data_IF_599413036681
#
_entry.id   IF_599413036681
#
_cell.length_a   1.000
_cell.length_b   1.000
_cell.length_c   1.000
_cell.angle_alpha   90.00
_cell.angle_beta   90.00
_cell.angle_gamma   90.00
#
_symmetry.space_group_name_H-M   'P 1'
#
loop_
_entity.id
_entity.type
_entity.pdbx_description
1 polymer ?
#
# COMPACT_ATOMS: atom_id res chain seq x y z
N UNK A 1 -13.76 -5.11 -24.24
CA UNK A 1 -13.05 -6.67 -23.65
C UNK A 1 -11.71 -6.14 -23.38
N UNK A 2 -11.19 -6.12 -22.23
CA UNK A 2 -9.59 -6.09 -22.38
C UNK A 2 -9.13 -7.54 -22.44
N UNK A 3 -8.30 -7.42 -23.42
CA UNK A 3 -7.48 -8.24 -24.25
C UNK A 3 -6.26 -8.70 -23.16
N UNK A 4 -5.88 -9.32 -22.38
CA UNK A 4 -5.00 -9.70 -21.36
C UNK A 4 -4.72 -10.85 -21.98
N UNK A 5 -3.13 -11.44 -21.65
CA UNK A 5 -2.64 -12.80 -21.78
C UNK A 5 -3.03 -14.06 -20.83
N UNK A 6 -3.24 -14.96 -20.86
CA UNK A 6 -3.61 -16.47 -20.26
C UNK A 6 -2.20 -15.79 -19.33
N UNK A 7 -1.75 -15.74 -19.08
CA UNK A 7 0.29 -15.23 -18.10
C UNK A 7 -0.85 -14.44 -17.05
N UNK A 8 -0.84 -13.18 -17.45
CA UNK A 8 -1.77 -11.93 -17.15
C UNK A 8 -2.89 -12.24 -16.38
N UNK A 9 -3.64 -13.61 -16.63
CA UNK A 9 -5.11 -13.43 -15.65
C UNK A 9 -4.86 -14.20 -14.69
N UNK A 10 -3.44 -15.31 -15.01
CA UNK A 10 -3.15 -16.37 -13.79
C UNK A 10 -2.82 -15.24 -12.25
N UNK A 11 -2.21 -14.46 -12.92
CA UNK A 11 -1.42 -13.67 -12.23
C UNK A 11 -2.70 -13.07 -11.59
N UNK A 12 -3.52 -12.30 -12.11
CA UNK A 12 -4.37 -11.81 -11.75
C UNK A 12 -5.05 -12.71 -10.81
N UNK A 13 -5.79 -13.83 -10.43
CA UNK A 13 -6.21 -14.74 -9.11
C UNK A 13 -4.97 -14.53 -8.50
N UNK A 14 -4.33 -15.25 -8.84
CA UNK A 14 -2.59 -15.18 -7.88
C UNK A 14 -2.70 -14.26 -6.83
N UNK A 15 -2.37 -12.70 -7.30
CA UNK A 15 -2.69 -11.89 -6.63
C UNK A 15 -3.80 -11.28 -5.76
N UNK A 16 -4.62 -11.60 -6.70
CA UNK A 16 -6.13 -11.06 -5.80
C UNK A 16 -6.00 -11.98 -4.49
N UNK A 17 -5.76 -13.54 -4.39
CA UNK A 17 -5.80 -14.57 -3.33
C UNK A 17 -4.51 -13.97 -2.30
N UNK A 18 -3.62 -13.67 -3.14
CA UNK A 18 -2.65 -13.21 -1.66
C UNK A 18 -3.01 -12.08 -1.07
N UNK A 19 -3.31 -11.26 -1.92
CA UNK A 19 -3.82 -10.11 -1.35
C UNK A 19 -4.89 -10.20 -0.42
N UNK A 20 -6.08 -10.60 -0.47
CA UNK A 20 -6.89 -11.23 0.28
C UNK A 20 -5.94 -12.12 1.44
N UNK A 21 -5.49 -12.89 1.52
CA UNK A 21 -4.78 -13.98 2.71
C UNK A 21 -4.00 -12.96 3.70
N UNK A 22 -3.35 -11.88 3.24
CA UNK A 22 -2.41 -11.18 3.60
C UNK A 22 -3.15 -10.10 4.56
N UNK A 23 -4.14 -9.32 4.14
CA UNK A 23 -5.02 -8.16 4.64
C UNK A 23 -5.83 -8.69 5.42
N UNK A 24 -6.30 -10.28 5.33
CA UNK A 24 -7.49 -10.77 5.97
C UNK A 24 -6.24 -10.54 7.81
N UNK A 25 -5.01 -10.90 8.02
CA UNK A 25 -4.86 -10.58 9.25
C UNK A 25 -3.72 -9.45 9.76
N UNK A 26 -4.00 -8.18 8.69
CA UNK A 26 -3.15 -6.95 9.04
C UNK A 26 -3.76 -5.96 10.10
N UNK A 27 -5.12 -5.95 10.39
CA UNK A 27 -5.69 -5.38 11.91
C UNK A 27 -5.95 -6.22 12.70
N UNK A 28 -6.09 -7.49 12.48
CA UNK A 28 -6.12 -8.65 14.21
C UNK A 28 -5.19 -8.79 14.59
N UNK A 29 -4.14 -8.88 13.85
CA UNK A 29 -2.85 -9.39 14.99
C UNK A 29 -2.77 -7.73 15.52
N UNK A 30 -2.64 -6.85 15.23
CA UNK A 30 -2.94 -5.94 15.99
C UNK A 30 -3.78 -5.50 17.24
N UNK A 31 -4.92 -6.00 16.77
CA UNK A 31 -6.44 -6.04 17.97
C UNK A 31 -5.86 -7.33 18.92
N UNK A 32 -5.46 -8.36 18.60
CA UNK A 32 -5.03 -9.52 19.16
C UNK A 32 -4.22 -8.86 20.14
N UNK A 33 -2.99 -8.42 20.01
CA UNK A 33 -1.92 -8.35 20.62
C UNK A 33 -2.28 -7.02 21.75
N UNK A 34 -2.90 -6.18 21.49
CA UNK A 34 -3.55 -5.54 22.24
C UNK A 34 -4.60 -5.53 23.34
N UNK A 35 -5.76 -6.41 22.92
CA UNK A 35 -7.17 -6.77 23.49
C UNK A 35 -7.02 -7.78 24.00
N UNK A 36 -5.99 -8.91 23.62
CA UNK A 36 -6.06 -10.04 24.38
C UNK A 36 -4.44 -10.57 25.21
N UNK A 37 -3.40 -9.31 24.49
CA UNK A 37 -2.25 -9.66 24.95
C UNK A 37 -1.67 -8.75 25.95
N UNK A 38 -2.70 -7.55 26.08
CA UNK A 38 -1.98 -6.43 26.77
C UNK A 38 -0.98 -5.93 26.41
N UNK A 39 -0.25 -6.07 25.33
CA UNK A 39 0.95 -5.62 25.00
C UNK A 39 0.68 -3.71 24.50
N UNK A 40 1.57 -3.31 25.11
CA UNK A 40 1.45 -1.56 24.70
C UNK A 40 1.47 -1.46 23.62
N UNK A 41 0.50 -0.02 23.12
CA UNK A 41 0.58 0.62 21.61
C UNK A 41 1.66 0.54 21.17
N UNK A 42 2.70 1.57 21.68
CA UNK A 42 3.68 1.49 21.07
C UNK A 42 4.92 0.58 20.48
N UNK A 43 4.56 -0.48 21.57
CA UNK A 43 5.40 -1.80 21.14
C UNK A 43 4.78 -2.81 19.63
N UNK A 44 3.27 -2.54 19.68
CA UNK A 44 2.68 -3.12 18.78
C UNK A 44 3.27 -1.90 17.68
N UNK A 45 2.97 -0.91 17.45
CA UNK A 45 3.57 0.52 16.47
C UNK A 45 4.72 -0.12 15.88
N UNK A 46 5.86 -0.19 17.10
CA UNK A 46 7.73 -0.24 16.64
C UNK A 46 7.32 -1.85 15.90
N UNK A 47 6.73 -2.98 16.18
CA UNK A 47 6.40 -4.39 15.54
C UNK A 47 6.22 -4.09 14.18
N UNK A 48 5.07 -3.42 13.95
CA UNK A 48 4.25 -3.05 12.12
C UNK A 48 5.53 -2.49 11.80
N UNK A 49 6.56 -1.02 12.16
CA UNK A 49 7.07 -0.47 11.78
C UNK A 49 8.77 -1.48 11.40
N UNK A 50 8.77 -2.27 11.73
CA UNK A 50 10.11 -3.25 11.96
C UNK A 50 9.70 -4.38 10.48
N UNK A 51 8.17 -5.29 10.85
CA UNK A 51 7.62 -5.40 9.69
C UNK A 51 8.06 -5.09 8.36
N UNK A 52 7.58 -3.50 8.46
CA UNK A 52 7.40 -3.04 7.24
C UNK A 52 8.32 -2.46 6.50
N UNK A 53 9.66 -2.19 7.35
CA UNK A 53 10.91 -2.15 6.73
C UNK A 53 11.68 -3.58 6.35
N UNK A 54 11.20 -5.10 7.00
CA UNK A 54 12.19 -5.77 6.58
C UNK A 54 10.87 -6.38 4.78
N UNK A 55 9.72 -6.31 4.67
CA UNK A 55 8.76 -6.42 3.75
C UNK A 55 9.25 -5.38 2.48
N UNK A 56 9.99 -4.21 2.65
CA UNK A 56 10.85 -3.90 1.57
C UNK A 56 12.12 -3.92 1.40
N UNK A 57 12.83 -4.46 2.45
CA UNK A 57 14.04 -5.03 2.15
C UNK A 57 14.05 -6.69 1.47
N UNK A 58 13.12 -7.11 1.87
CA UNK A 58 12.60 -8.17 1.09
C UNK A 58 11.95 -8.49 -0.31
N UNK A 59 11.47 -7.16 -1.08
CA UNK A 59 10.95 -6.93 -2.23
C UNK A 59 12.40 -6.63 -3.04
N UNK A 60 13.13 -6.18 -2.15
CA UNK A 60 14.60 -5.51 -2.99
C UNK A 60 15.47 -6.74 -3.36
N UNK A 61 15.28 -8.20 -2.18
CA UNK A 61 15.90 -9.20 -2.48
C UNK A 61 15.49 -10.22 -3.12
N UNK A 62 14.03 -10.23 -3.23
CA UNK A 62 12.91 -10.75 -3.97
C UNK A 62 13.07 -10.84 -5.93
N UNK A 63 13.24 -8.84 -5.78
CA UNK A 63 13.73 -8.58 -7.10
C UNK A 63 15.00 -9.34 -7.92
N UNK A 64 16.11 -9.21 -7.16
CA UNK A 64 17.48 -9.93 -7.07
C UNK A 64 17.01 -11.07 -7.42
N UNK A 65 16.79 -11.87 -7.09
CA UNK A 65 16.35 -13.30 -6.66
C UNK A 65 15.58 -13.69 -7.95
N UNK A 66 14.84 -12.78 -8.28
CA UNK A 66 13.41 -12.90 -9.63
C UNK A 66 14.50 -13.10 -10.68
N UNK A 67 15.31 -12.15 -11.02
CA UNK A 67 16.59 -12.29 -11.92
C UNK A 67 17.38 -13.63 -12.58
N UNK A 68 17.59 -13.77 -11.12
CA UNK A 68 18.40 -14.78 -11.72
C UNK A 68 17.92 -16.08 -11.24
N UNK A 69 16.70 -16.60 -10.85
CA UNK A 69 16.15 -17.61 -10.77
C UNK A 69 14.80 -18.34 -11.28
N UNK A 70 14.64 -16.82 -12.00
CA UNK A 70 13.38 -17.08 -12.76
C UNK A 70 11.77 -16.30 -11.52
N UNK A 71 10.88 -15.90 -12.07
CA UNK A 71 9.93 -15.21 -11.59
C UNK A 71 9.43 -16.53 -10.83
N UNK A 72 8.84 -17.69 -11.48
CA UNK A 72 8.22 -18.92 -11.29
C UNK A 72 9.08 -19.62 -9.95
N UNK A 73 10.00 -19.75 -9.59
CA UNK A 73 10.69 -20.35 -8.61
C UNK A 73 10.87 -19.52 -7.88
N UNK A 74 11.06 -17.91 -7.65
CA UNK A 74 10.60 -17.49 -6.78
C UNK A 74 9.40 -16.81 -6.28
N UNK A 75 8.28 -17.30 -6.82
CA UNK A 75 6.53 -17.46 -6.19
C UNK A 75 6.62 -18.26 -5.45
N UNK A 76 6.95 -19.38 -5.84
CA UNK A 76 7.05 -20.91 -5.28
C UNK A 76 7.88 -21.64 -4.27
N UNK A 77 8.82 -20.58 -4.28
CA UNK A 77 9.64 -20.58 -2.83
C UNK A 77 9.18 -19.45 -1.84
N UNK A 78 8.58 -18.02 -2.24
CA UNK A 78 7.87 -17.48 -1.44
C UNK A 78 6.42 -17.77 -1.03
N UNK A 79 5.67 -18.15 -1.66
CA UNK A 79 4.48 -19.06 -1.05
C UNK A 79 4.59 -19.95 -0.21
N UNK A 80 5.52 -21.02 -0.15
CA UNK A 80 6.08 -21.78 0.56
C UNK A 80 6.71 -21.40 2.37
N UNK A 81 7.26 -20.87 1.84
CA UNK A 81 7.76 -19.84 2.86
C UNK A 81 6.51 -19.02 3.63
N UNK A 82 5.57 -18.17 3.10
CA UNK A 82 4.02 -17.86 3.92
C UNK A 82 3.39 -18.81 4.22
N UNK A 83 3.09 -20.29 3.74
CA UNK A 83 2.54 -20.89 4.51
C UNK A 83 3.18 -21.35 5.83
N UNK A 84 4.50 -21.85 5.84
CA UNK A 84 5.11 -22.18 7.16
C UNK A 84 5.22 -20.99 7.82
N UNK A 85 5.36 -20.01 7.30
CA UNK A 85 5.32 -18.33 8.99
C UNK A 85 3.83 -18.28 9.15
N UNK A 86 2.96 -18.11 8.17
CA UNK A 86 1.71 -18.10 8.66
C UNK A 86 0.98 -19.22 9.85
N UNK A 87 1.61 -21.00 8.92
CA UNK A 87 1.53 -22.08 10.06
C UNK A 87 2.09 -21.47 11.44
N UNK A 88 2.98 -20.92 11.84
CA UNK A 88 4.00 -20.76 12.87
C UNK A 88 3.13 -19.78 13.88
N UNK A 89 2.60 -18.73 13.10
CA UNK A 89 1.86 -17.88 13.59
C UNK A 89 0.79 -18.31 14.32
N UNK A 90 -0.33 -18.67 13.33
CA UNK A 90 -1.20 -19.26 13.60
C UNK A 90 -1.41 -20.31 14.76
N UNK A 91 0.16 -21.17 14.92
CA UNK A 91 0.20 -22.22 16.15
C UNK A 91 0.57 -21.18 17.61
N UNK A 92 1.45 -20.43 17.42
CA UNK A 92 1.68 -19.62 18.47
C UNK A 92 0.46 -18.80 19.53
N UNK A 93 -0.63 -18.01 18.52
CA UNK A 93 -1.70 -17.32 18.84
C UNK A 93 -2.68 -18.51 19.36
N UNK A 94 -2.75 -19.84 18.77
CA UNK A 94 -3.49 -21.03 18.98
C UNK A 94 -3.10 -21.49 20.64
N UNK A 95 -2.00 -22.00 20.64
CA UNK A 95 -1.80 -22.12 21.47
C UNK A 95 -1.25 -21.36 22.88
N UNK A 96 -1.28 -19.64 22.59
CA UNK A 96 -1.57 -18.97 23.69
C UNK A 96 -0.06 -19.27 24.10
N UNK A 97 1.20 -18.99 22.85
CA UNK A 97 2.78 -18.86 23.33
C UNK A 97 3.09 -17.66 23.90
N UNK A 98 4.12 -17.57 23.83
CA UNK A 98 4.98 -16.75 24.52
C UNK A 98 4.85 -15.06 23.76
N UNK A 99 4.24 -13.97 23.81
CA UNK A 99 3.81 -12.80 23.33
C UNK A 99 5.41 -12.16 22.54
N UNK A 100 6.43 -12.80 23.05
CA UNK A 100 7.90 -11.95 22.19
C UNK A 100 7.91 -13.58 21.00
N UNK A 101 7.78 -14.58 21.10
CA UNK A 101 7.85 -15.17 20.25
C UNK A 101 6.41 -14.89 18.89
N UNK A 102 5.50 -14.25 19.21
CA UNK A 102 4.81 -13.43 18.00
C UNK A 102 5.18 -12.59 17.84
N UNK A 103 5.56 -11.49 18.65
CA UNK A 103 5.91 -10.26 18.00
C UNK A 103 7.41 -10.18 17.47
N UNK A 104 8.60 -11.19 17.51
CA UNK A 104 9.08 -11.66 16.78
C UNK A 104 8.73 -12.11 15.73
N UNK A 105 8.07 -13.01 15.58
CA UNK A 105 7.56 -14.55 14.56
C UNK A 105 7.02 -13.48 12.99
N UNK A 106 6.18 -12.18 13.43
CA UNK A 106 5.35 -11.38 12.68
C UNK A 106 5.92 -10.61 11.58
N UNK A 107 7.38 -10.13 11.98
CA UNK A 107 8.51 -9.22 11.44
C UNK A 107 8.92 -10.33 10.02
N UNK A 108 9.64 -11.34 10.24
CA UNK A 108 9.91 -12.48 9.64
C UNK A 108 8.31 -13.31 8.52
N UNK A 109 7.35 -13.12 8.81
CA UNK A 109 6.20 -13.43 8.33
C UNK A 109 6.12 -12.46 6.89
N UNK A 110 6.25 -11.44 7.48
CA UNK A 110 6.40 -10.13 6.58
C UNK A 110 7.75 -10.39 5.61
N UNK A 111 8.84 -10.60 6.05
CA UNK A 111 9.99 -10.48 5.12
C UNK A 111 9.88 -11.87 4.23
N UNK A 112 9.68 -12.75 4.93
CA UNK A 112 9.43 -14.58 3.53
C UNK A 112 8.32 -14.07 2.94
N UNK A 113 7.25 -13.31 2.93
CA UNK A 113 6.20 -12.98 2.04
C UNK A 113 6.29 -12.24 1.14
N UNK A 114 7.02 -11.13 1.60
CA UNK A 114 7.54 -10.12 0.60
C UNK A 114 8.45 -10.42 -0.66
N UNK A 115 9.14 -11.45 -0.35
CA UNK A 115 10.42 -11.96 -1.63
C UNK A 115 8.98 -12.22 -2.88
N UNK A 116 8.19 -13.06 -3.02
CA UNK A 116 7.26 -13.25 -4.13
C UNK A 116 6.76 -12.35 -4.88
N UNK A 117 6.62 -11.08 -3.62
CA UNK A 117 5.77 -9.61 -5.06
C UNK A 117 6.14 -9.61 -5.89
N UNK A 118 7.94 -9.21 -6.07
CA UNK A 118 8.48 -8.75 -7.66
C UNK A 118 8.28 -9.26 -8.90
N UNK A 119 8.29 -10.97 -8.67
CA UNK A 119 8.00 -11.68 -9.33
C UNK A 119 6.46 -11.65 -10.10
N UNK A 120 5.69 -11.55 -9.59
CA UNK A 120 4.40 -11.15 -10.37
C UNK A 120 4.25 -10.17 -11.20
N UNK A 121 4.67 -8.90 -10.61
CA UNK A 121 5.39 -7.66 -11.82
C UNK A 121 6.29 -8.09 -12.80
N UNK A 122 6.99 -8.61 -12.43
CA UNK A 122 8.23 -9.29 -13.83
C UNK A 122 7.40 -10.20 -15.09
N UNK A 123 6.38 -11.25 -14.42
CA UNK A 123 5.64 -12.12 -15.43
C UNK A 123 5.30 -11.21 -16.06
N UNK A 124 3.88 -10.18 -15.68
CA UNK A 124 3.41 -9.44 -16.15
C UNK A 124 4.42 -8.27 -17.10
N UNK A 125 4.86 -7.84 -16.71
CA UNK A 125 5.66 -6.74 -17.68
C UNK A 125 6.54 -7.33 -18.79
N UNK A 126 6.62 -9.12 -18.75
CA UNK A 126 7.41 -10.09 -19.81
C UNK A 126 6.23 -10.40 -20.78
N UNK A 127 4.66 -10.55 -20.28
CA UNK A 127 3.71 -10.86 -21.00
C UNK A 127 2.94 -10.09 -21.77
N UNK A 128 2.96 -9.30 -21.19
CA UNK A 128 2.40 -7.62 -21.52
C UNK A 128 3.24 -6.28 -22.27
N UNK A 129 4.37 -6.66 -23.26
CA UNK A 129 5.02 -5.91 -23.73
C UNK A 129 4.81 -4.79 -24.34
N UNK A 130 3.39 -5.52 -25.32
CA UNK A 130 2.54 -4.61 -26.25
C UNK A 130 1.57 -3.51 -25.39
N UNK A 131 1.19 -4.14 -24.14
CA UNK A 131 0.45 -3.05 -23.37
C UNK A 131 0.57 -3.33 -21.97
N UNK A 132 1.88 -3.01 -21.44
CA UNK A 132 2.07 -3.31 -20.02
C UNK A 132 1.30 -2.53 -19.44
N UNK A 133 0.54 -1.19 -19.45
CA UNK A 133 -0.27 -0.28 -18.95
C UNK A 133 -1.94 -1.20 -18.53
N UNK A 134 -2.05 -1.60 -19.45
CA UNK A 134 -3.22 -3.04 -19.05
C UNK A 134 -2.76 -3.86 -17.91
N UNK A 135 -1.71 -4.62 -18.47
CA UNK A 135 -1.31 -5.36 -17.47
C UNK A 135 -0.79 -5.30 -15.59
N UNK A 136 -0.32 -3.76 -15.79
CA UNK A 136 0.18 -3.56 -14.56
C UNK A 136 -1.31 -2.80 -13.47
N UNK A 137 -2.65 -2.36 -14.67
CA UNK A 137 -3.19 -1.55 -13.84
C UNK A 137 -4.38 -2.62 -13.37
N UNK A 138 -4.44 -4.50 -14.39
CA UNK A 138 -5.13 -5.56 -13.61
C UNK A 138 -4.44 -5.86 -12.28
N UNK A 139 -3.14 -5.24 -12.06
CA UNK A 139 -2.48 -6.47 -10.72
C UNK A 139 -2.70 -5.33 -9.73
N UNK A 140 -2.63 -3.94 -10.10
CA UNK A 140 -3.39 -2.77 -9.25
C UNK A 140 -5.20 -3.27 -8.38
N UNK A 141 -5.78 -3.78 -9.81
CA UNK A 141 -7.46 -3.91 -9.65
C UNK A 141 -7.03 -5.17 -8.60
N UNK A 142 -6.32 -6.29 -9.24
CA UNK A 142 -6.14 -7.61 -8.15
C UNK A 142 -6.04 -7.15 -6.73
N UNK A 143 -4.95 -6.75 -6.62
CA UNK A 143 -4.57 -6.27 -5.39
C UNK A 143 -5.81 -5.34 -4.53
N UNK A 144 -6.51 -4.42 -4.75
CA UNK A 144 -7.20 -3.82 -4.46
C UNK A 144 -8.56 -4.60 -4.01
N UNK A 145 -8.57 -5.47 -4.76
CA UNK A 145 -10.10 -6.49 -4.90
C UNK A 145 -9.85 -7.78 -3.71
N UNK A 146 -8.29 -8.23 -3.91
CA UNK A 146 -8.09 -8.89 -2.32
C UNK A 146 -7.87 -8.25 -1.40
N UNK A 147 -7.41 -7.10 -0.98
CA UNK A 147 -7.35 -5.75 -0.09
C UNK A 147 -8.54 -5.73 0.70
N UNK A 148 -10.21 -5.26 -0.22
CA UNK A 148 -11.45 -5.04 -0.37
C UNK A 148 -12.33 -6.48 0.45
N UNK A 149 -12.19 -7.17 0.24
CA UNK A 149 -12.36 -9.07 1.22
C UNK A 149 -11.55 -9.29 2.22
N UNK A 150 -10.21 -9.24 2.25
CA UNK A 150 -9.59 -9.85 3.19
C UNK A 150 -9.71 -9.80 4.55
N UNK A 151 -10.03 -8.61 5.26
CA UNK A 151 -9.88 -8.32 6.44
C UNK A 151 -12.18 -8.22 6.76
N UNK A 152 -12.28 -8.01 5.74
CA UNK A 152 -14.00 -8.93 6.15
C UNK A 152 -13.88 -9.89 6.72
N UNK A 153 -13.67 -11.27 5.63
CA UNK A 153 -13.31 -12.45 5.62
C UNK A 153 -12.47 -13.00 7.10
N UNK A 154 -11.69 -11.90 7.56
CA UNK A 154 -10.64 -11.63 9.14
C UNK A 154 -11.40 -12.01 9.78
N UNK A 155 -12.04 -10.61 9.45
CA UNK A 155 -13.57 -10.10 10.95
C UNK A 155 -13.84 -11.32 11.44
N UNK A 156 -14.73 -11.93 10.24
CA UNK A 156 -15.91 -12.68 10.88
C UNK A 156 -15.04 -14.31 11.19
N UNK A 157 -13.94 -14.72 10.64
CA UNK A 157 -12.82 -15.58 10.90
C UNK A 157 -12.67 -15.26 12.83
N UNK A 158 -12.21 -14.25 13.01
CA UNK A 158 -11.59 -13.78 14.49
C UNK A 158 -12.82 -13.64 15.33
N UNK A 159 -14.27 -13.14 15.09
CA UNK A 159 -15.34 -13.37 15.42
C UNK A 159 -16.11 -14.34 15.77
N UNK A 160 -16.08 -15.43 14.75
CA UNK A 160 -16.90 -16.75 14.67
C UNK A 160 -15.81 -17.72 15.45
N UNK A 161 -14.92 -18.02 15.17
CA UNK A 161 -14.01 -18.89 15.74
C UNK A 161 -12.76 -18.07 16.20
N UNK A 162 -11.79 -18.05 16.08
CA UNK A 162 -10.32 -17.06 16.90
C UNK A 162 -9.91 -16.50 16.03
N UNK A 163 -8.23 -15.75 16.43
CA UNK A 163 -7.58 -14.87 16.15
C UNK A 163 -6.63 -16.16 15.59
N UNK A 164 -6.42 -17.54 15.71
CA UNK A 164 -5.46 -18.44 15.19
C UNK A 164 -6.28 -18.79 13.34
N UNK A 165 -7.47 -18.88 13.81
CA UNK A 165 -8.10 -19.14 12.23
C UNK A 165 -7.81 -17.99 10.56
N UNK A 166 -7.66 -16.95 11.36
CA UNK A 166 -7.28 -15.78 10.42
C UNK A 166 -5.91 -16.08 9.73
N UNK A 167 -4.79 -16.60 10.44
CA UNK A 167 -3.31 -16.92 10.11
C UNK A 167 -3.50 -17.94 9.47
N UNK A 168 -4.83 -19.29 9.22
CA UNK A 168 -4.66 -20.46 8.53
C UNK A 168 -5.06 -19.99 7.72
N UNK A 169 -6.18 -19.13 7.32
CA UNK A 169 -6.34 -18.67 5.93
C UNK A 169 -5.28 -17.93 4.88
N UNK A 170 -4.36 -17.29 6.17
CA UNK A 170 -3.48 -16.64 5.67
C UNK A 170 -2.66 -17.99 5.11
N UNK A 171 -2.50 -18.88 5.48
CA UNK A 171 -1.31 -20.36 4.84
C UNK A 171 -2.15 -20.70 4.24
N UNK A 172 -3.51 -20.95 4.09
CA UNK A 172 -4.21 -21.82 3.07
C UNK A 172 -3.64 -20.73 1.66
N UNK A 173 -4.45 -19.95 1.88
CA UNK A 173 -4.03 -18.88 0.31
C UNK A 173 -3.22 -19.04 -0.25
N UNK A 174 -1.43 -18.72 0.27
CA UNK A 174 -0.70 -19.00 -0.26
C UNK A 174 0.03 -20.94 -0.87
N UNK A 175 -0.63 -21.72 0.45
CA UNK A 175 -0.99 -22.51 -0.57
C UNK A 175 -1.71 -23.00 -1.80
N UNK A 176 -2.86 -22.72 -2.05
CA UNK A 176 -3.77 -22.78 -3.44
C UNK A 176 -2.95 -21.89 -4.43
N UNK A 177 -2.26 -20.55 -4.45
CA UNK A 177 -1.99 -19.58 -5.19
C UNK A 177 -0.61 -20.59 -5.99
N UNK A 178 0.48 -21.49 -4.84
CA UNK A 178 1.51 -22.83 -5.72
C UNK A 178 0.95 -22.97 -6.48
N UNK A 179 -0.28 -23.77 -5.74
CA UNK A 179 -0.50 -24.71 -6.67
C UNK A 179 -0.99 -23.90 -7.95
N UNK A 180 -1.83 -23.18 -7.93
CA UNK A 180 -1.68 -22.60 -9.39
C UNK A 180 -0.67 -21.58 -9.90
N UNK A 181 0.13 -21.60 -9.05
CA UNK A 181 1.52 -21.35 -10.11
C UNK A 181 2.31 -22.34 -10.83
N UNK A 182 2.08 -23.20 -10.17
CA UNK A 182 2.58 -24.95 -10.67
C UNK A 182 2.16 -25.01 -11.73
N UNK A 183 1.04 -24.83 -11.69
CA UNK A 183 0.37 -25.40 -12.96
C UNK A 183 0.01 -24.17 -14.51
N UNK A 184 0.01 -23.29 -14.05
CA UNK A 184 -0.05 -22.10 -14.68
C UNK A 184 1.02 -21.09 -15.59
N UNK A 185 1.43 -20.95 -14.40
CA UNK A 185 2.85 -19.76 -14.53
C UNK A 185 3.86 -20.58 -15.36
N UNK A 186 4.57 -20.07 -16.18
CA UNK A 186 5.09 -20.76 -17.81
C UNK A 186 6.68 -20.66 -16.26
N UNK A 187 7.74 -21.69 -16.33
CA UNK A 187 8.71 -21.43 -15.76
C UNK A 187 9.86 -20.77 -16.91
N UNK A 188 11.41 -20.33 -16.45
CA UNK A 188 11.99 -19.45 -17.24
C UNK A 188 12.63 -18.38 -16.55
N UNK A 189 13.93 -18.26 -17.11
CA UNK A 189 14.70 -16.68 -16.73
C UNK A 189 13.88 -15.91 -17.68
N UNK A 190 13.66 -14.42 -17.48
CA UNK A 190 13.19 -13.88 -18.22
C UNK A 190 14.65 -13.30 -19.54
N UNK A 191 13.75 -13.18 -20.68
CA UNK A 191 14.76 -13.58 -21.86
C UNK A 191 13.84 -12.01 -22.52
N UNK A 192 14.56 -10.71 -22.17
CA UNK A 192 14.24 -9.72 -22.80
C UNK A 192 15.19 -8.82 -22.67
N UNK A 193 15.38 -7.71 -24.06
CA UNK A 193 15.95 -6.13 -23.82
C UNK A 193 15.80 -5.35 -22.74
N UNK A 194 15.32 -5.82 -21.38
CA UNK A 194 14.77 -4.99 -20.02
C UNK A 194 15.61 -5.79 -19.14
N UNK A 195 16.55 -6.95 -19.62
CA UNK A 195 16.70 -7.79 -18.49
C UNK A 195 17.96 -6.89 -17.64
N UNK A 196 18.53 -6.19 -19.16
CA UNK A 196 20.13 -5.48 -18.75
C UNK A 196 19.83 -3.93 -18.40
N UNK A 197 18.60 -3.49 -18.27
CA UNK A 197 18.61 -2.16 -17.92
C UNK A 197 18.26 -1.32 -16.32
N UNK A 198 17.92 -2.60 -15.68
CA UNK A 198 17.07 -2.11 -14.63
C UNK A 198 18.36 -1.96 -13.27
N UNK A 199 19.23 -2.63 -13.84
CA UNK A 199 20.75 -3.02 -12.53
C UNK A 199 21.67 -1.79 -12.95
N UNK A 200 22.02 -1.02 -13.63
CA UNK A 200 22.82 -0.39 -13.74
C UNK A 200 23.25 1.46 -13.64
N UNK A 201 22.07 2.40 -13.49
CA UNK A 201 22.25 3.47 -12.76
C UNK A 201 21.21 3.50 -12.11
N UNK A 202 21.22 2.84 -10.54
CA UNK A 202 21.08 4.03 -9.71
C UNK A 202 21.39 5.51 -9.39
N UNK A 203 21.20 6.13 -10.47
CA UNK A 203 21.40 7.68 -10.07
C UNK A 203 20.98 8.25 -8.48
N UNK A 204 22.53 8.04 -7.65
CA UNK A 204 22.21 8.66 -6.47
C UNK A 204 22.01 9.66 -6.34
N UNK A 205 20.62 10.05 -5.62
CA UNK A 205 19.70 11.51 -5.64
C UNK A 205 20.88 12.71 -4.62
N UNK A 206 20.56 13.23 -5.64
CA UNK A 206 21.95 14.50 -5.14
C UNK A 206 21.18 15.47 -4.48
N UNK A 207 21.17 16.15 -3.36
CA UNK A 207 20.68 17.14 -2.43
C UNK A 207 20.46 18.47 -3.21
N UNK A 208 21.39 18.91 -3.82
CA UNK A 208 21.59 20.30 -4.81
C UNK A 208 20.80 20.20 -5.69
N UNK A 209 20.70 19.06 -6.76
CA UNK A 209 20.11 18.91 -7.84
C UNK A 209 18.45 18.51 -7.73
N UNK A 210 18.56 17.25 -6.67
CA UNK A 210 17.25 16.89 -6.52
C UNK A 210 16.29 17.14 -5.35
N UNK A 211 16.46 18.61 -5.30
CA UNK A 211 15.85 19.20 -3.80
C UNK A 211 14.58 18.72 -4.01
N UNK A 212 13.69 19.66 -4.98
CA UNK A 212 12.15 19.42 -4.97
C UNK A 212 11.88 18.13 -5.37
N UNK A 213 12.20 17.25 -5.40
CA UNK A 213 12.11 15.67 -5.64
C UNK A 213 12.07 15.38 -4.56
N UNK A 214 13.23 15.45 -3.72
CA UNK A 214 13.66 15.19 -2.33
C UNK A 214 12.51 15.55 -0.86
N UNK A 215 11.87 16.96 -1.40
CA UNK A 215 10.92 17.80 -0.88
C UNK A 215 9.59 16.76 -1.09
N UNK A 216 9.61 16.45 -2.17
CA UNK A 216 8.32 15.65 -2.74
C UNK A 216 8.27 14.27 -2.35
N UNK A 217 9.44 13.67 -2.24
CA UNK A 217 9.09 12.14 -1.45
C UNK A 217 9.54 12.39 -0.08
N UNK A 218 9.80 13.32 0.83
CA UNK A 218 9.90 13.77 2.56
C UNK A 218 7.83 13.80 2.18
N UNK A 219 7.42 14.91 1.20
CA UNK A 219 5.56 15.01 1.69
C UNK A 219 4.93 13.88 1.62
N UNK A 220 5.27 13.02 0.45
CA UNK A 220 4.97 11.36 0.01
C UNK A 220 5.16 10.69 1.32
N UNK A 221 6.04 10.74 1.83
CA UNK A 221 6.07 10.10 3.10
C UNK A 221 5.19 10.24 4.16
N UNK A 222 5.41 11.57 4.55
CA UNK A 222 4.04 12.14 5.24
C UNK A 222 2.68 12.09 4.84
N UNK A 223 2.48 12.14 3.94
CA UNK A 223 0.97 11.70 3.30
C UNK A 223 0.61 10.24 3.32
N UNK A 224 1.69 9.38 3.41
CA UNK A 224 1.42 7.76 3.63
C UNK A 224 1.57 7.59 4.87
N UNK A 225 1.87 8.67 5.89
CA UNK A 225 1.66 7.94 7.26
C UNK A 225 0.19 8.43 7.89
N UNK A 226 -0.49 10.07 6.97
CA UNK A 226 -1.45 9.87 7.65
C UNK A 226 -3.27 8.36 6.74
N UNK A 227 -2.41 8.59 5.51
CA UNK A 227 -3.36 7.36 5.05
C UNK A 227 -3.31 6.06 5.39
N UNK A 228 -2.37 5.58 6.14
CA UNK A 228 -1.68 4.26 6.49
C UNK A 228 -2.54 4.09 8.67
N UNK A 229 -3.05 5.52 8.96
CA UNK A 229 -3.71 5.46 9.74
C UNK A 229 -5.26 4.81 9.20
N UNK A 230 -5.58 4.74 8.40
CA UNK A 230 -6.68 3.46 8.28
C UNK A 230 -7.05 1.74 8.39
N UNK A 231 -5.54 1.74 8.89
CA UNK A 231 -5.61 0.05 8.93
C UNK A 231 -5.04 0.24 10.31
N UNK A 232 -4.18 -0.36 11.02
CA UNK A 232 -3.60 -0.41 12.47
C UNK A 232 -4.35 0.33 13.49
N UNK A 233 -3.85 2.08 12.98
CA UNK A 233 -4.71 2.90 14.36
C UNK A 233 -5.95 3.44 14.21
N UNK A 234 -6.51 3.13 13.21
CA UNK A 234 -8.04 2.49 13.12
C UNK A 234 -9.07 1.56 13.94
N UNK A 235 -8.08 0.67 13.55
CA UNK A 235 -8.48 -0.88 14.11
C UNK A 235 -8.28 -0.97 15.51
N UNK A 236 -7.24 -0.24 16.21
CA UNK A 236 -7.49 -0.27 17.61
C UNK A 236 -7.75 0.23 18.40
N UNK A 237 -8.20 1.87 17.58
CA UNK A 237 -9.28 2.30 18.06
C UNK A 237 -10.43 2.48 18.64
N UNK A 238 -11.08 1.46 17.24
CA UNK A 238 -12.54 1.40 17.56
C UNK A 238 -12.61 0.04 18.30
N UNK A 239 -11.74 -0.88 18.48
CA UNK A 239 -11.36 -2.08 19.28
C UNK A 239 -11.56 -1.92 20.74
N UNK A 240 -10.55 -0.95 20.77
CA UNK A 240 -9.82 -0.84 22.58
C UNK A 240 -10.66 0.32 23.32
N UNK A 241 -11.58 1.46 22.64
CA UNK A 241 -11.46 2.72 22.96
C UNK A 241 -13.15 2.54 22.21
N UNK A 242 -13.61 2.03 21.92
CA UNK A 242 -15.52 1.85 21.04
C UNK A 242 -16.02 1.01 21.34
N UNK A 243 -15.16 -0.47 21.64
CA UNK A 243 -15.48 -1.76 21.82
C UNK A 243 -15.99 -2.39 20.58
N UNK A 244 -15.91 -2.28 19.44
CA UNK A 244 -16.27 -3.18 18.46
C UNK A 244 -15.66 -4.42 17.74
N UNK A 245 -16.52 -5.16 17.28
CA UNK A 245 -15.93 -6.56 16.89
C UNK A 245 -15.20 -6.75 16.26
N UNK A 246 -14.71 -7.41 16.15
CA UNK A 246 -13.93 -8.12 14.98
C UNK A 246 -14.65 -8.29 13.87
N UNK A 247 -15.75 -8.11 13.67
CA UNK A 247 -16.45 -8.16 12.67
C UNK A 247 -16.95 -7.08 11.77
N UNK A 248 -17.39 -6.25 12.70
CA UNK A 248 -17.75 -4.66 13.01
C UNK A 248 -16.29 -3.88 12.16
N UNK A 249 -15.01 -4.41 12.59
CA UNK A 249 -14.07 -4.14 12.05
C UNK A 249 -13.71 -3.81 10.71
N UNK A 250 -13.73 -5.84 10.43
CA UNK A 250 -13.57 -6.56 9.20
C UNK A 250 -14.88 -5.28 7.62
N UNK A 251 -16.05 -4.79 8.75
CA UNK A 251 -16.69 -4.29 7.51
C UNK A 251 -16.44 -3.04 7.45
N UNK A 252 -16.09 -2.42 8.30
CA UNK A 252 -15.11 -0.95 7.74
C UNK A 252 -14.16 -0.94 6.71
N UNK A 253 -13.40 -2.16 6.46
CA UNK A 253 -12.41 -2.23 5.72
C UNK A 253 -12.79 -3.22 4.20
N UNK A 254 -14.20 -2.92 4.25
CA UNK A 254 -15.51 -3.46 3.11
C UNK A 254 -15.72 -2.54 2.77
N UNK A 255 -16.08 -1.42 3.28
CA UNK A 255 -16.58 -0.01 3.23
C UNK A 255 -15.44 0.56 2.42
N UNK A 256 -14.33 0.85 2.53
CA UNK A 256 -13.19 1.04 1.69
C UNK A 256 -13.05 0.91 0.52
N UNK A 257 -12.94 -0.76 0.45
CA UNK A 257 -12.43 -1.52 -0.64
C UNK A 257 -13.95 -1.23 -1.85
N UNK A 258 -14.99 -1.11 -1.47
CA UNK A 258 -16.39 -1.04 -1.70
C UNK A 258 -16.24 0.32 -2.67
N UNK A 259 -15.86 1.41 -1.91
CA UNK A 259 -15.74 2.75 -2.45
C UNK A 259 -14.41 2.96 -3.57
N UNK A 260 -13.06 2.30 -3.62
CA UNK A 260 -12.03 1.84 -4.01
C UNK A 260 -12.49 1.66 -5.48
N UNK A 261 -13.38 0.34 -5.44
CA UNK A 261 -13.93 -0.32 -6.55
C UNK A 261 -14.80 1.13 -7.29
N UNK A 262 -15.91 1.48 -6.41
CA UNK A 262 -16.67 2.32 -7.19
C UNK A 262 -16.10 3.76 -7.88
N UNK A 263 -15.17 4.41 -7.14
CA UNK A 263 -14.92 5.30 -7.47
C UNK A 263 -13.48 6.44 -7.82
N UNK A 264 -12.77 4.73 -7.58
CA UNK A 264 -11.73 5.25 -7.97
C UNK A 264 -11.18 5.42 -9.56
N UNK A 265 -11.99 4.56 -10.30
CA UNK A 265 -11.85 5.07 -12.01
C UNK A 265 -12.05 6.38 -12.67
N UNK A 266 -13.28 6.22 -12.10
CA UNK A 266 -14.19 7.93 -12.07
C UNK A 266 -12.92 9.40 -11.93
N UNK A 267 -12.71 9.11 -11.01
CA UNK A 267 -11.98 10.30 -10.39
C UNK A 267 -10.75 10.40 -11.04
N UNK A 268 -9.95 8.62 -11.04
CA UNK A 268 -8.84 9.06 -12.35
C UNK A 268 -8.96 9.68 -13.47
N UNK A 269 -9.84 9.36 -14.01
CA UNK A 269 -10.33 9.63 -15.44
C UNK A 269 -10.35 11.57 -14.98
N UNK A 270 -11.21 11.91 -13.90
CA UNK A 270 -11.16 13.41 -14.06
C UNK A 270 -9.80 13.69 -13.86
N UNK A 271 -9.03 13.45 -12.61
CA UNK A 271 -7.57 13.97 -12.41
C UNK A 271 -6.52 14.00 -13.57
N UNK A 272 -6.93 13.27 -14.65
CA UNK A 272 -5.96 12.95 -15.74
C UNK A 272 -5.94 14.27 -16.37
N UNK A 273 -7.46 14.48 -16.30
CA UNK A 273 -8.12 16.12 -17.35
C UNK A 273 -8.12 17.11 -16.76
N UNK A 274 -7.78 17.05 -15.09
CA UNK A 274 -7.02 18.55 -14.29
C UNK A 274 -5.96 18.89 -15.01
N UNK A 275 -5.91 20.32 -15.58
CA UNK A 275 -4.80 20.96 -15.77
C UNK A 275 -3.81 21.30 -14.68
N UNK A 276 -4.15 20.96 -13.10
CA UNK A 276 -3.44 21.08 -11.64
C UNK A 276 -3.81 20.48 -11.09
N UNK A 277 -2.69 19.26 -11.18
CA UNK A 277 -2.42 18.99 -10.25
C UNK A 277 -2.32 18.81 -8.73
N UNK A 278 -1.81 19.60 -7.89
CA UNK A 278 -1.79 20.50 -6.67
C UNK A 278 -3.00 20.11 -5.73
N UNK A 279 -3.94 20.51 -6.77
CA UNK A 279 -5.33 20.80 -5.84
C UNK A 279 -6.24 19.14 -5.56
N UNK A 280 -5.92 18.38 -6.77
CA UNK A 280 -6.42 16.70 -5.80
C UNK A 280 -5.21 16.73 -4.82
N UNK A 281 -3.71 16.76 -4.58
CA UNK A 281 -2.75 16.40 -3.33
C UNK A 281 -3.84 17.40 -2.04
N UNK A 282 -3.74 18.70 -2.32
CA UNK A 282 -4.63 19.32 -1.28
C UNK A 282 -6.12 18.59 -0.93
N UNK A 283 -6.72 18.61 -2.04
CA UNK A 283 -8.10 17.37 -1.20
C UNK A 283 -7.96 16.12 -0.69
N UNK A 284 -7.00 15.61 -1.19
CA UNK A 284 -6.59 14.26 -0.29
C UNK A 284 -6.53 14.45 1.12
N UNK A 285 -5.82 15.96 1.46
CA UNK A 285 -5.06 15.96 2.86
C UNK A 285 -6.50 16.65 3.68
N UNK A 286 -7.50 17.58 2.63
CA UNK A 286 -8.50 18.21 3.18
C UNK A 286 -9.46 16.69 3.86
N UNK A 287 -9.53 16.04 2.99
CA UNK A 287 -10.48 14.61 3.12
C UNK A 287 -9.88 13.92 4.23
N UNK A 288 -8.76 13.13 4.41
CA UNK A 288 -8.09 12.49 5.34
C UNK A 288 -8.26 13.92 6.81
N UNK A 289 -7.61 15.30 6.77
CA UNK A 289 -7.89 15.68 7.83
C UNK A 289 -9.52 15.57 8.48
N UNK A 290 -10.30 16.17 7.61
CA UNK A 290 -12.00 16.06 8.15
C UNK A 290 -12.45 14.52 8.60
N UNK A 291 -12.08 13.22 7.97
CA UNK A 291 -11.70 11.79 8.31
C UNK A 291 -11.38 12.22 9.81
N UNK A 292 -10.32 12.79 10.03
CA UNK A 292 -9.68 12.32 11.29
C UNK A 292 -10.54 12.98 12.48
N UNK A 293 -10.89 14.37 12.19
CA UNK A 293 -11.78 14.87 13.06
C UNK A 293 -12.93 14.07 13.28
N UNK A 294 -13.46 13.81 11.84
CA UNK A 294 -14.62 12.87 12.74
C UNK A 294 -14.20 12.02 12.91
N UNK A 295 -13.41 10.89 12.94
CA UNK A 295 -12.70 9.86 13.96
C UNK A 295 -13.16 10.03 15.21
N UNK A 296 -12.45 11.27 15.93
CA UNK A 296 -12.51 11.78 17.00
C UNK A 296 -13.77 12.06 17.89
N UNK A 297 -14.84 12.49 16.76
CA UNK A 297 -16.40 13.10 17.02
C UNK A 297 -17.01 11.76 17.01
N UNK A 298 -16.23 10.50 16.52
CA UNK A 298 -17.54 9.26 16.07
C UNK A 298 -17.44 8.17 17.69
N UNK A 299 -18.12 7.92 17.92
CA UNK A 299 -18.99 7.09 18.72
C UNK A 299 -19.51 6.04 18.41
N UNK A 300 -20.33 5.48 17.03
CA UNK A 300 -20.79 4.76 16.68
C UNK A 300 -20.58 3.85 15.29
N UNK A 301 -20.97 2.66 14.53
CA UNK A 301 -20.07 2.19 13.86
C UNK A 301 -20.68 2.79 12.36
N UNK A 302 -21.85 3.26 12.94
CA UNK A 302 -22.43 3.66 11.36
C UNK A 302 -21.58 4.62 10.97
N UNK A 303 -21.43 6.16 12.11
CA UNK A 303 -20.55 7.20 11.63
C UNK A 303 -19.31 6.56 11.38
N UNK A 304 -18.40 5.65 11.74
CA UNK A 304 -17.41 5.54 11.74
C UNK A 304 -17.49 4.86 10.36
N UNK A 305 -18.41 4.13 9.49
CA UNK A 305 -18.74 4.09 8.05
C UNK A 305 -18.02 4.88 7.47
N UNK A 306 -19.19 6.03 7.60
CA UNK A 306 -18.91 7.62 6.97
C UNK A 306 -17.41 8.34 7.31
N UNK A 307 -16.92 7.94 8.72
CA UNK A 307 -15.25 8.43 8.66
C UNK A 307 -14.60 7.34 7.34
N UNK A 308 -14.68 6.38 6.81
CA UNK A 308 -14.04 5.56 5.88
C UNK A 308 -14.32 6.10 4.60
N UNK A 309 -15.05 6.47 4.50
CA UNK A 309 -15.77 7.21 3.22
C UNK A 309 -14.82 7.74 2.94
N UNK A 310 -15.29 8.89 3.74
CA UNK A 310 -14.25 10.28 3.50
C UNK A 310 -12.95 9.98 3.62
N UNK A 311 -11.75 8.98 4.24
CA UNK A 311 -10.79 8.49 4.57
C UNK A 311 -10.14 8.07 2.91
N UNK A 312 -11.13 7.28 2.67
CA UNK A 312 -11.16 6.30 1.13
C UNK A 312 -11.06 7.54 0.07
N UNK A 313 -11.78 8.31 0.48
CA UNK A 313 -11.74 9.60 -0.67
C UNK A 313 -10.52 10.32 -0.75
N UNK A 314 -9.95 10.67 0.16
CA UNK A 314 -8.57 10.76 0.45
C UNK A 314 -7.13 10.06 0.03
N UNK A 315 -7.63 8.94 0.63
CA UNK A 315 -6.41 7.67 -0.46
C UNK A 315 -6.33 8.02 -1.84
N UNK A 316 -7.55 8.04 -2.92
CA UNK A 316 -7.73 7.95 -4.30
C UNK A 316 -7.33 9.54 -4.59
N UNK A 317 -7.71 10.73 -4.05
CA UNK A 317 -6.70 11.95 -4.30
C UNK A 317 -5.28 11.91 -4.14
N UNK A 318 -4.42 11.09 -3.05
CA UNK A 318 -3.34 10.84 -3.15
C UNK A 318 -2.69 10.27 -4.09
N UNK A 319 -3.14 9.16 -4.67
CA UNK A 319 -2.38 7.73 -5.11
C UNK A 319 -1.92 8.52 -6.56
N UNK A 320 -3.46 8.47 -7.23
CA UNK A 320 -3.07 8.43 -8.60
C UNK A 320 -2.32 10.05 -9.36
N UNK A 321 -2.68 11.17 -8.30
CA UNK A 321 -2.05 12.89 -8.75
C UNK A 321 -1.19 12.80 -8.54
N UNK A 322 -0.32 11.96 -6.97
CA UNK A 322 1.09 12.17 -7.19
C UNK A 322 1.91 11.34 -7.22
N UNK A 323 1.62 10.23 -7.95
CA UNK A 323 2.11 9.05 -9.58
C UNK A 323 2.13 10.07 -10.75
N UNK A 324 1.36 10.80 -10.60
CA UNK A 324 1.45 11.97 -11.85
C UNK A 324 2.31 13.42 -11.67
N UNK A 325 2.60 13.88 -10.70
CA UNK A 325 3.23 14.62 -10.32
C UNK A 325 4.89 14.51 -10.55
N UNK A 326 4.84 13.26 -9.71
CA UNK A 326 6.41 12.54 -10.12
C UNK A 326 6.82 12.66 -11.55
N UNK A 327 6.10 12.10 -12.56
CA UNK A 327 6.39 12.66 -13.79
C UNK A 327 7.25 14.04 -13.95
N UNK A 328 6.80 14.97 -13.50
CA UNK A 328 7.20 16.15 -13.60
C UNK A 328 9.07 16.16 -13.20
N UNK A 329 9.07 15.67 -12.68
CA UNK A 329 10.63 15.27 -12.05
C UNK A 329 11.27 14.55 -13.15
N UNK A 330 10.82 13.81 -13.72
CA UNK A 330 11.54 12.30 -14.46
C UNK A 330 11.65 12.34 -15.64
N UNK A 331 12.70 12.64 -16.79
CA UNK A 331 13.09 12.49 -17.94
C UNK A 331 12.60 10.85 -18.48
N UNK A 332 12.56 11.24 -19.46
CA UNK A 332 12.25 9.38 -20.40
C UNK A 332 12.57 8.33 -19.72
N UNK A 333 14.40 8.38 -19.49
CA UNK A 333 15.01 7.59 -19.14
C UNK A 333 15.03 7.20 -17.92
N UNK A 334 14.78 7.93 -16.99
CA UNK A 334 15.15 7.26 -15.63
C UNK A 334 13.38 6.97 -14.98
N UNK A 335 12.27 6.58 -15.60
CA UNK A 335 11.28 6.53 -14.85
C UNK A 335 11.00 6.04 -13.97
N UNK A 336 11.36 4.51 -14.32
CA UNK A 336 11.55 3.31 -13.57
C UNK A 336 12.32 3.66 -11.80
N UNK A 337 13.28 3.94 -12.05
CA UNK A 337 14.11 4.91 -10.93
C UNK A 337 13.53 5.67 -9.80
N UNK A 338 12.67 6.75 -10.39
CA UNK A 338 11.44 7.75 -10.30
C UNK A 338 10.56 7.11 -9.30
N UNK A 339 9.83 6.21 -9.75
CA UNK A 339 9.27 5.38 -9.30
C UNK A 339 9.15 4.26 -8.58
N UNK A 340 10.67 3.95 -8.46
CA UNK A 340 11.10 3.40 -7.48
C UNK A 340 11.08 4.08 -5.89
N UNK A 341 11.72 5.25 -6.12
CA UNK A 341 11.69 5.97 -5.06
C UNK A 341 10.56 6.67 -4.27
N UNK A 342 9.70 6.90 -5.31
CA UNK A 342 8.00 6.61 -4.78
C UNK A 342 7.71 5.93 -4.02
N UNK A 343 7.52 4.69 -4.59
CA UNK A 343 7.31 3.19 -3.78
C UNK A 343 7.94 3.34 -2.57
N UNK A 344 9.28 3.66 -2.49
CA UNK A 344 9.75 3.48 -1.12
C UNK A 344 9.03 4.30 -0.20
N UNK A 345 9.28 5.83 -0.84
CA UNK A 345 8.53 6.72 0.39
C UNK A 345 7.02 6.10 0.80
N UNK A 346 6.28 5.90 -0.09
CA UNK A 346 5.26 5.47 0.00
C UNK A 346 5.27 4.42 1.14
N UNK A 347 5.62 3.23 0.95
CA UNK A 347 5.76 2.10 1.66
C UNK A 347 6.30 2.25 3.03
N UNK A 348 7.47 2.97 3.00
CA UNK A 348 8.25 4.00 4.57
C UNK A 348 7.32 4.90 5.21
N UNK A 349 6.27 5.41 4.72
CA UNK A 349 5.22 6.20 5.35
C UNK A 349 3.85 5.40 5.75
N UNK A 350 3.83 4.43 4.82
CA UNK A 350 2.86 3.34 5.76
C UNK A 350 3.39 2.55 6.90
N UNK A 351 4.68 2.09 6.65
CA UNK A 351 5.45 1.18 8.06
C UNK A 351 5.41 2.21 8.84
N UNK A 352 5.86 3.62 8.90
CA UNK A 352 5.53 4.40 9.88
C UNK A 352 4.07 5.10 10.35
N UNK A 353 3.22 4.54 9.82
CA UNK A 353 1.88 4.93 10.46
C UNK A 353 1.65 4.59 11.71
N UNK A 354 1.79 3.08 11.88
CA UNK A 354 1.11 2.24 13.09
C UNK A 354 1.67 2.58 14.25
N UNK A 355 2.79 3.24 14.00
CA UNK A 355 4.05 3.44 15.36
C UNK A 355 3.49 4.81 15.28
N UNK A 356 3.36 5.81 14.46
CA UNK A 356 3.05 6.90 14.71
C UNK A 356 1.32 7.28 15.68
N UNK A 357 0.67 6.41 14.66
CA UNK A 357 -0.89 6.37 15.16
C UNK A 357 -1.17 5.51 16.63
N UNK A 358 -0.09 4.75 16.93
CA UNK A 358 -0.71 3.93 17.94
C UNK A 358 0.25 4.21 19.01
N UNK A 359 1.57 5.28 19.28
CA UNK A 359 1.97 5.79 19.66
C UNK A 359 1.44 7.54 20.39
N UNK A 360 0.27 7.92 19.40
CA UNK A 360 -0.38 9.22 19.70
C UNK A 360 -1.42 8.60 20.75
N UNK A 361 -1.91 7.33 20.48
CA UNK A 361 -3.15 7.22 21.35
C UNK A 361 -2.51 6.47 22.66
N UNK A 362 -1.62 6.27 23.12
CA UNK A 362 -0.40 6.14 24.28
C UNK A 362 -0.42 7.21 25.05
N UNK A 363 -0.19 8.12 24.06
CA UNK A 363 0.41 9.91 24.86
C UNK A 363 -0.75 10.03 25.30
N UNK A 364 -1.76 10.42 24.70
CA UNK A 364 -3.10 11.22 24.91
C UNK A 364 -3.98 10.11 25.94
N UNK A 365 -3.64 9.13 26.34
CA UNK A 365 -4.59 8.01 26.83
C UNK A 365 -5.67 8.56 27.53
N UNK A 366 -5.72 9.85 28.09
CA UNK A 366 -6.99 10.41 29.08
C UNK A 366 -7.67 10.84 28.49
N UNK A 367 -7.64 11.02 26.85
CA UNK A 367 -8.49 11.23 26.04
C UNK A 367 -7.81 10.90 24.47
N UNK A 368 -7.95 9.84 24.19
CA UNK A 368 -7.97 9.05 22.82
C UNK A 368 -7.87 10.01 21.02
N UNK A 369 -9.02 10.64 21.80
CA UNK A 369 -9.27 11.66 20.54
C UNK A 369 -8.57 12.58 19.97
N UNK A 370 -7.63 13.37 20.82
CA UNK A 370 -6.69 13.66 20.51
C UNK A 370 -5.23 13.58 19.87
N UNK A 371 -5.31 12.40 19.82
CA UNK A 371 -4.31 11.41 18.60
C UNK A 371 -4.84 12.10 17.10
N UNK A 372 -6.21 11.84 17.32
CA UNK A 372 -7.04 11.91 15.78
C UNK A 372 -6.99 13.57 15.19
N UNK A 373 -6.95 14.43 16.44
CA UNK A 373 -6.83 15.84 16.43
C UNK A 373 -5.69 16.44 15.95
N UNK A 374 -4.24 15.63 16.72
CA UNK A 374 -3.42 15.61 16.19
C UNK A 374 -2.57 15.17 14.91
N UNK A 375 -2.87 14.42 14.15
CA UNK A 375 -3.20 13.93 12.48
C UNK A 375 -4.05 14.66 11.32
N UNK A 376 -4.79 15.13 12.28
CA UNK A 376 -5.82 15.74 11.50
C UNK A 376 -4.88 17.02 10.95
N UNK A 377 -4.63 17.85 12.40
CA UNK A 377 -3.71 18.97 12.11
C UNK A 377 -2.58 18.85 11.27
N UNK A 378 -1.59 17.41 11.52
CA UNK A 378 -0.84 17.11 10.80
C UNK A 378 -0.95 17.65 9.29
N UNK A 379 -2.28 17.09 8.57
CA UNK A 379 -2.46 16.26 7.53
C UNK A 379 -2.75 17.43 7.02
N UNK A 380 -3.59 18.41 7.67
CA UNK A 380 -3.84 20.17 6.95
C UNK A 380 -2.52 20.64 6.96
N UNK A 381 -1.67 20.88 7.50
CA UNK A 381 -0.44 21.49 6.91
C UNK A 381 0.49 20.84 6.31
N UNK A 382 0.08 19.65 6.02
CA UNK A 382 0.52 18.66 4.51
C UNK A 382 0.05 19.73 3.45
N UNK A 383 -1.16 19.85 3.31
CA UNK A 383 -1.98 20.41 2.23
C UNK A 383 -1.21 21.81 1.45
N UNK A 384 -0.70 22.38 2.92
CA UNK A 384 0.45 23.41 2.77
C UNK A 384 1.53 23.29 1.97
N UNK A 385 1.97 22.42 2.25
CA UNK A 385 3.37 22.00 1.73
C UNK A 385 3.68 21.56 0.27
N UNK A 386 2.67 20.72 0.17
CA UNK A 386 2.02 20.58 -1.23
C UNK A 386 1.52 21.85 -2.19
N UNK A 387 0.70 22.73 -1.57
CA UNK A 387 0.57 23.64 -2.33
C UNK A 387 2.12 24.58 -2.69
N UNK A 388 2.88 24.74 -1.80
CA UNK A 388 3.90 25.78 -2.23
C UNK A 388 4.51 24.92 -2.74
N UNK A 389 5.29 23.45 -2.59
CA UNK A 389 6.02 22.87 -3.54
C UNK A 389 5.77 22.63 -4.73
N UNK A 390 4.20 22.03 -5.09
CA UNK A 390 3.64 21.10 -6.88
C UNK A 390 3.43 22.24 -7.26
N UNK A 391 2.78 23.69 -7.07
CA UNK A 391 2.17 24.38 -7.85
C UNK A 391 3.52 25.53 -8.57
N UNK A 392 4.33 26.43 -8.09
CA UNK A 392 5.28 26.74 -8.76
C UNK A 392 6.06 25.58 -9.96
N UNK A 393 6.18 24.25 -9.47
CA UNK A 393 6.80 23.15 -10.49
C UNK A 393 5.63 23.24 -11.63
N UNK A 394 4.26 22.98 -11.14
CA UNK A 394 3.41 22.92 -11.83
C UNK A 394 3.34 23.95 -13.64
N UNK A 395 3.72 25.29 -12.88
CA UNK A 395 3.71 26.75 -13.69
C UNK A 395 4.91 26.15 -14.18
N UNK A 396 5.76 26.39 -14.23
CA UNK A 396 7.20 26.21 -14.75
C UNK A 396 6.78 25.21 -16.19
N UNK A 397 6.45 24.29 -15.38
CA UNK A 397 6.14 22.88 -16.57
C UNK A 397 5.13 23.46 -17.60
N UNK A 398 3.92 24.02 -17.16
CA UNK A 398 2.65 23.90 -18.22
C UNK A 398 3.62 25.16 -19.04
N UNK A 399 4.13 26.48 -18.26
CA UNK A 399 4.96 27.46 -19.35
C UNK A 399 5.74 27.24 -20.40
N UNK A 400 6.36 26.82 -19.82
CA UNK A 400 7.90 25.51 -20.59
C UNK A 400 7.22 24.69 -21.70
N UNK A 401 5.58 23.97 -21.84
CA UNK A 401 5.33 23.42 -22.68
C UNK A 401 4.49 24.14 -23.87
N UNK A 402 3.87 25.37 -23.23
CA UNK A 402 3.08 26.46 -24.29
C UNK A 402 4.32 26.71 -25.12
N UNK A 403 5.36 27.14 -24.59
CA UNK A 403 6.67 27.82 -25.44
C UNK A 403 7.62 27.12 -26.54
N UNK A 404 7.20 25.76 -26.00
CA UNK A 404 7.68 24.66 -27.27
C UNK A 404 6.43 24.35 -28.26
N UNK A 405 5.35 24.40 -27.91
CA UNK A 405 4.28 24.68 -28.83
C UNK A 405 4.28 25.49 -29.79
N UNK A 406 4.73 26.83 -29.32
CA UNK A 406 4.95 27.91 -29.55
C UNK A 406 5.99 27.59 -31.30
N UNK A 407 7.20 27.49 -30.77
CA UNK A 407 8.27 27.32 -31.47
C UNK A 407 8.51 26.42 -32.27
N UNK A 408 8.02 25.04 -32.23
CA UNK A 408 7.51 23.90 -33.23
C UNK A 408 6.30 24.03 -34.05
N UNK A 409 5.67 25.84 -34.02
CA UNK A 409 4.48 25.26 -34.93
C UNK A 409 5.02 26.11 -36.22
N UNK A 410 6.52 26.69 -36.70
CA UNK A 410 7.18 26.96 -37.79
C UNK A 410 8.14 26.34 -38.19
N UNK A 411 7.45 24.89 -38.62
CA UNK A 411 8.12 23.98 -39.86
C UNK A 411 7.28 24.09 -41.17
N UNK A 412 8.36 25.18 -42.15
CA UNK A 412 7.87 25.41 -43.38
C UNK A 412 7.22 24.25 -43.78
N UNK A 413 6.24 23.98 -44.57
CA UNK A 413 5.63 23.21 -45.66
C UNK A 413 6.85 23.43 -46.86
N UNK A 414 7.25 21.73 -47.12
CA UNK A 414 8.31 21.39 -47.96
C UNK A 414 7.83 19.82 -48.42
#
# INVERSE_FOLDING_TARGET
>A
MIRASRDTWSIFVIVTLNSLGWSATMPFLAVYLSSVRDVSLATIGAVYLVAGLLSLASQLVGGRLTDTMGPKSIMLIGYGFSVVSSLILSYFIGVGADTNLILLSYPIFNFLRGLSSPAAYAIVANSEISNLKTGLSLLSIAGNLGFAIGPALGGVLAQTLNYSSVFLLSAAVPAITSGITGVYVKGGLLQGPGAEGIGRTSAMLNWRTDRNLILFLLLTVCGYIAIGYEIVPISIYVQDFLNFSPEQIGYLFATNGVVIVLLQLPLSSFFYRAKRLVYPLIGSCFFAAVSFVAAGLSSTFAQFEGVMVVLTLGEIFMTVPSQTVLTLFSGVRSRGTFQGYYSAAALGGRSLSPLAGLYSFQVFAGDPALGWYAIAGFTALLGVGYYLLVEPLQRDYIATSRQNQSLGGSAPSR
#
